data_IF_116138166349
#
_entry.id   IF_116138166349
#
_cell.length_a   1.000
_cell.length_b   1.000
_cell.length_c   1.000
_cell.angle_alpha   90.00
_cell.angle_beta   90.00
_cell.angle_gamma   90.00
#
_symmetry.space_group_name_H-M   'P 1'
#
loop_
_entity.id
_entity.type
_entity.pdbx_description
1 polymer ?
#
# COMPACT_ATOMS: atom_id res chain seq x y z
N UNK A 1 -18.60 -21.95 20.93
CA UNK A 1 -17.98 -21.94 20.46
C UNK A 1 -17.88 -20.54 19.18
N UNK A 2 -17.74 -19.38 19.03
CA UNK A 2 -17.83 -18.27 18.17
C UNK A 2 -16.95 -18.59 17.16
N UNK A 3 -17.32 -18.80 15.83
CA UNK A 3 -16.65 -18.68 14.77
C UNK A 3 -15.81 -17.02 14.39
N UNK A 4 -14.64 -17.56 14.08
CA UNK A 4 -13.96 -15.75 13.90
C UNK A 4 -14.93 -15.59 12.46
N UNK A 5 -15.33 -14.16 12.94
CA UNK A 5 -15.99 -13.64 12.08
C UNK A 5 -14.76 -13.17 10.44
N UNK A 6 -14.98 -13.92 9.79
CA UNK A 6 -14.36 -13.51 8.71
C UNK A 6 -14.80 -12.01 8.29
N UNK A 7 -14.13 -11.08 9.21
CA UNK A 7 -14.32 -9.80 8.44
C UNK A 7 -14.24 -9.43 6.72
N UNK A 8 -15.30 -8.89 6.34
CA UNK A 8 -15.25 -8.48 5.10
C UNK A 8 -14.23 -7.91 4.34
N UNK A 9 -13.80 -7.46 3.80
CA UNK A 9 -12.63 -6.60 3.30
C UNK A 9 -12.81 -5.09 3.31
N UNK A 10 -14.42 -5.06 3.13
CA UNK A 10 -14.51 -3.68 3.11
C UNK A 10 -14.70 -3.69 4.84
N UNK A 11 -15.04 -4.26 5.74
CA UNK A 11 -14.79 -3.89 6.73
C UNK A 11 -13.21 -3.53 7.59
N UNK A 12 -12.55 -3.96 6.98
CA UNK A 12 -11.08 -4.00 7.59
C UNK A 12 -10.69 -2.58 7.57
N UNK A 13 -10.87 -2.27 5.68
CA UNK A 13 -10.42 -1.00 5.26
C UNK A 13 -11.26 -0.17 6.13
N UNK A 14 -12.66 0.12 6.42
CA UNK A 14 -13.37 1.01 7.61
C UNK A 14 -12.59 1.14 8.40
N UNK A 15 -12.04 0.03 8.88
CA UNK A 15 -11.32 0.67 10.33
C UNK A 15 -9.72 1.20 10.08
N UNK A 16 -9.06 0.51 9.35
CA UNK A 16 -8.00 1.20 9.21
C UNK A 16 -7.90 2.90 8.88
N UNK A 17 -9.33 3.49 7.94
CA UNK A 17 -9.33 4.33 7.45
C UNK A 17 -9.89 5.27 8.61
N UNK A 18 -10.56 4.65 10.02
CA UNK A 18 -11.33 5.65 10.73
C UNK A 18 -9.67 5.72 12.03
N UNK A 19 -8.82 4.25 11.82
CA UNK A 19 -7.71 4.42 12.73
C UNK A 19 -7.01 5.57 12.73
N UNK A 20 -6.63 5.82 11.09
CA UNK A 20 -5.61 6.89 10.47
C UNK A 20 -5.80 8.23 10.81
N UNK A 21 -6.87 8.52 11.40
CA UNK A 21 -7.61 9.99 11.74
C UNK A 21 -7.10 10.28 13.30
N UNK A 22 -7.84 8.73 13.68
CA UNK A 22 -7.99 8.67 15.26
C UNK A 22 -6.53 8.25 16.40
N UNK A 23 -5.74 7.45 15.96
CA UNK A 23 -4.72 7.05 16.97
C UNK A 23 -3.07 7.56 16.29
N UNK A 24 -2.32 7.81 16.95
CA UNK A 24 -0.95 8.16 17.24
C UNK A 24 -0.28 7.59 16.07
N UNK A 25 0.16 8.64 15.63
CA UNK A 25 1.34 7.61 14.14
C UNK A 25 2.03 6.26 14.57
N UNK A 26 2.67 6.35 15.14
CA UNK A 26 3.53 4.77 16.02
C UNK A 26 2.60 3.98 15.90
N UNK A 27 1.47 4.01 17.07
CA UNK A 27 0.35 3.27 17.09
C UNK A 27 -0.64 2.82 15.63
N UNK A 28 -0.72 3.85 14.99
CA UNK A 28 -1.35 3.16 13.34
C UNK A 28 0.24 2.52 12.63
N UNK A 29 1.30 2.58 12.50
CA UNK A 29 1.50 1.71 12.61
C UNK A 29 2.13 0.34 12.57
N UNK A 30 2.31 0.35 13.96
CA UNK A 30 2.09 -1.12 14.84
C UNK A 30 0.73 -2.10 14.49
N UNK A 31 -0.08 -1.35 14.20
CA UNK A 31 -1.53 -1.75 13.77
C UNK A 31 -1.08 -2.38 12.48
N UNK A 32 -0.58 -1.41 11.72
CA UNK A 32 -0.72 -2.30 10.05
C UNK A 32 0.17 -3.39 9.94
N UNK A 33 1.35 -2.86 11.31
CA UNK A 33 2.70 -4.75 11.01
C UNK A 33 1.50 -5.94 11.01
N UNK A 34 0.59 -5.89 12.18
CA UNK A 34 -0.46 -6.67 12.57
C UNK A 34 -1.14 -6.84 11.32
N UNK A 35 -1.83 -6.10 10.78
CA UNK A 35 -2.80 -6.28 9.89
C UNK A 35 -1.87 -7.37 8.31
N UNK A 36 -0.61 -6.71 8.32
CA UNK A 36 0.33 -7.39 7.61
C UNK A 36 0.79 -9.00 7.54
N UNK A 37 0.86 -9.19 9.08
CA UNK A 37 1.50 -10.73 9.87
C UNK A 37 -0.14 -11.65 9.69
N UNK A 38 -1.07 -10.73 9.82
CA UNK A 38 -2.27 -11.65 10.82
C UNK A 38 -2.65 -12.28 9.74
N UNK A 39 -3.33 -11.28 8.82
CA UNK A 39 -4.32 -11.29 7.85
C UNK A 39 -4.02 -12.04 6.35
N UNK A 40 -4.86 -12.49 6.16
CA UNK A 40 -4.51 -13.68 4.35
C UNK A 40 -4.48 -13.00 2.93
N UNK A 41 -3.63 -13.08 2.32
CA UNK A 41 -3.21 -12.80 0.96
C UNK A 41 -4.49 -11.73 0.48
N UNK A 42 -5.53 -12.45 0.29
CA UNK A 42 -7.11 -11.99 -0.26
C UNK A 42 -7.41 -10.41 0.69
N UNK A 43 -7.36 -10.66 1.84
CA UNK A 43 -7.41 -9.48 2.55
C UNK A 43 -6.61 -8.24 2.45
N UNK A 44 -5.57 -8.70 2.51
CA UNK A 44 -4.22 -7.94 2.08
C UNK A 44 -4.32 -6.86 0.51
N UNK A 45 -4.22 -8.16 -0.31
CA UNK A 45 -4.84 -7.10 -1.59
C UNK A 45 -5.88 -6.42 -1.76
N UNK A 46 -7.09 -6.39 -1.22
CA UNK A 46 -8.17 -5.56 -0.92
C UNK A 46 -7.85 -4.13 -0.64
N UNK A 47 -6.88 -3.98 0.76
CA UNK A 47 -6.69 -3.18 0.94
C UNK A 47 -5.28 -2.07 0.40
N UNK A 48 -4.82 -3.55 -0.15
CA UNK A 48 -2.84 -3.09 -0.90
C UNK A 48 -3.14 -1.34 -1.29
N UNK A 49 -3.62 -1.05 -2.78
CA UNK A 49 -4.22 0.05 -3.40
C UNK A 49 -4.28 0.98 -2.27
N UNK A 50 -5.30 1.27 -1.26
CA UNK A 50 -5.24 2.17 -0.10
C UNK A 50 -4.21 2.19 0.94
N UNK A 51 -3.39 1.29 1.18
CA UNK A 51 -2.16 1.27 2.20
C UNK A 51 -0.96 2.33 1.11
N UNK A 52 -1.05 1.48 0.06
CA UNK A 52 0.35 2.67 -0.68
C UNK A 52 -0.25 4.12 -0.45
N UNK A 53 -1.16 4.49 -1.34
CA UNK A 53 -1.78 5.98 -0.95
C UNK A 53 -1.95 6.61 -0.32
N UNK A 54 -1.98 5.89 1.41
CA UNK A 54 -1.85 6.18 2.78
C UNK A 54 -0.76 6.54 3.27
N UNK A 55 0.28 5.60 2.92
CA UNK A 55 1.92 5.64 3.07
C UNK A 55 2.66 6.58 1.85
N UNK A 56 2.76 6.55 0.85
CA UNK A 56 3.30 7.32 -0.27
C UNK A 56 2.58 8.64 -0.68
N UNK A 57 1.31 8.42 -0.71
CA UNK A 57 0.62 9.47 -1.36
C UNK A 57 -0.10 9.22 -2.12
N UNK A 58 -0.91 9.75 -2.73
CA UNK A 58 -1.48 9.60 -4.28
C UNK A 58 -0.44 10.15 -5.43
N UNK A 59 -0.68 9.26 -6.35
CA UNK A 59 -0.14 9.99 -8.03
C UNK A 59 -0.43 11.44 -8.24
N UNK A 60 -1.71 11.69 -8.21
CA UNK A 60 -1.74 12.86 -8.42
C UNK A 60 -1.72 13.87 -7.61
N UNK A 61 -1.02 13.58 -6.63
CA UNK A 61 -0.34 14.29 -5.17
C UNK A 61 -1.93 14.91 -4.07
N UNK A 62 -2.68 14.74 -4.24
CA UNK A 62 -3.96 15.18 -3.57
C UNK A 62 -3.40 15.16 -2.15
N UNK A 63 -3.57 13.30 -2.14
CA UNK A 63 -3.04 12.87 -1.14
C UNK A 63 -1.51 12.58 -0.75
N UNK A 64 -1.42 13.16 0.87
CA UNK A 64 0.73 13.30 0.97
C UNK A 64 0.61 12.15 1.74
N UNK A 65 0.13 11.39 1.76
CA UNK A 65 0.50 10.11 2.57
C UNK A 65 0.81 10.26 3.93
N UNK A 66 2.12 9.82 4.34
CA UNK A 66 2.61 10.13 5.41
C UNK A 66 3.41 11.03 5.73
N UNK A 67 3.45 11.82 4.52
CA UNK A 67 4.48 13.03 4.52
C UNK A 67 5.47 12.76 4.86
N UNK A 68 6.13 11.88 3.94
CA UNK A 68 7.88 10.52 3.97
C UNK A 68 8.96 12.19 4.25
N UNK A 69 8.35 12.48 3.16
CA UNK A 69 9.22 14.40 3.01
C UNK A 69 9.61 14.85 4.00
N UNK A 70 8.73 15.69 4.80
CA UNK A 70 8.57 16.23 6.49
C UNK A 70 9.46 15.53 7.27
N UNK A 71 8.92 13.22 7.71
CA UNK A 71 10.33 12.78 8.57
C UNK A 71 11.67 13.34 8.75
N UNK A 72 11.80 13.87 9.69
CA UNK A 72 13.56 14.14 9.32
C UNK A 72 13.83 13.55 10.67
N UNK A 73 15.09 12.89 11.15
CA UNK A 73 15.29 12.26 11.85
C UNK A 73 15.85 12.91 13.20
N UNK A 74 16.11 14.21 12.85
CA UNK A 74 16.84 15.48 13.51
C UNK A 74 15.03 16.01 14.18
N UNK A 75 14.27 15.98 13.82
CA UNK A 75 13.14 16.93 14.10
C UNK A 75 12.32 15.90 15.07
N UNK A 76 11.78 15.17 14.16
CA UNK A 76 11.04 13.42 15.02
C UNK A 76 11.60 12.05 15.12
N UNK A 77 13.07 11.98 16.02
CA UNK A 77 13.84 11.27 15.96
C UNK A 77 12.75 9.69 15.54
N UNK A 78 12.16 9.27 16.80
CA UNK A 78 11.15 8.35 17.24
C UNK A 78 10.24 7.75 15.79
N UNK A 79 9.99 8.77 15.16
CA UNK A 79 8.54 8.20 13.91
C UNK A 79 9.03 7.89 13.18
N UNK A 80 10.87 8.89 12.61
CA UNK A 80 11.68 8.72 11.92
C UNK A 80 12.19 6.99 11.75
N UNK A 81 12.59 6.45 12.91
CA UNK A 81 12.98 5.49 13.47
C UNK A 81 11.98 4.25 12.88
N UNK A 82 10.49 4.58 13.62
CA UNK A 82 9.64 3.77 13.40
C UNK A 82 9.28 3.35 11.50
N UNK A 83 9.06 4.67 10.94
CA UNK A 83 9.26 4.34 9.08
C UNK A 83 9.95 3.37 8.79
N UNK A 84 11.65 4.20 9.41
CA UNK A 84 12.58 3.22 8.66
C UNK A 84 12.60 1.83 8.68
N UNK A 85 12.02 1.05 9.57
CA UNK A 85 11.95 0.08 10.22
C UNK A 85 11.04 -0.51 9.40
N UNK A 86 9.70 0.48 9.15
CA UNK A 86 8.52 -0.39 8.76
C UNK A 86 8.63 -0.80 7.18
N UNK A 87 9.72 0.27 6.53
CA UNK A 87 9.94 0.22 5.28
C UNK A 87 11.37 -0.34 5.07
N UNK A 88 12.13 -0.56 5.91
CA UNK A 88 12.84 -1.68 5.58
C UNK A 88 13.11 -2.84 4.39
N UNK A 89 13.79 -3.06 3.67
CA UNK A 89 13.88 -4.38 2.83
C UNK A 89 13.24 -5.91 3.50
N UNK A 90 13.83 -5.77 4.41
CA UNK A 90 13.28 -7.15 5.74
C UNK A 90 12.07 -6.67 6.32
N UNK A 91 11.22 -5.48 5.86
CA UNK A 91 10.07 -4.52 6.97
C UNK A 91 8.93 -5.32 7.01
N UNK A 92 7.88 -5.22 7.16
CA UNK A 92 6.37 -5.19 6.96
C UNK A 92 5.90 -5.31 5.78
N UNK A 93 6.62 -3.45 5.39
CA UNK A 93 5.87 -2.97 3.74
C UNK A 93 6.97 -4.22 2.60
N UNK A 94 8.15 -4.27 2.81
CA UNK A 94 8.17 -5.36 2.02
C UNK A 94 7.80 -6.67 1.63
N UNK A 95 7.15 -7.39 3.11
CA UNK A 95 6.65 -8.10 3.41
C UNK A 95 5.49 -8.83 2.79
N UNK A 96 4.61 -7.41 2.72
CA UNK A 96 3.87 -7.49 2.78
C UNK A 96 3.37 -7.84 0.99
N UNK A 97 4.57 -6.70 0.18
CA UNK A 97 4.93 -6.76 -1.28
C UNK A 97 4.82 -8.63 -1.43
N UNK A 98 6.06 -8.99 -0.91
CA UNK A 98 6.30 -10.68 -1.21
C UNK A 98 4.55 -11.63 -1.07
N UNK A 99 4.19 -11.25 -0.08
CA UNK A 99 2.77 -12.11 0.06
C UNK A 99 2.29 -12.05 -0.72
N UNK A 100 1.99 -10.97 -1.35
CA UNK A 100 0.80 -10.34 -2.62
C UNK A 100 1.41 -10.65 -3.49
N UNK A 101 3.00 -11.10 -3.78
CA UNK A 101 3.09 -11.35 -4.97
C UNK A 101 3.41 -12.95 -5.41
N UNK A 102 3.11 -13.73 -3.91
CA UNK A 102 3.17 -15.12 -4.27
C UNK A 102 1.62 -15.54 -4.94
N UNK A 103 0.84 -14.58 -5.22
CA UNK A 103 -0.32 -14.98 -5.90
C UNK A 103 -0.78 -14.28 -6.86
N UNK A 104 -1.17 -14.78 -7.87
CA UNK A 104 -1.63 -14.06 -9.15
C UNK A 104 -2.95 -13.29 -9.62
N UNK A 105 -2.61 -12.10 -8.30
CA UNK A 105 -3.28 -11.00 -7.94
C UNK A 105 -3.00 -10.04 -8.90
N UNK A 106 -3.87 -9.63 -9.74
CA UNK A 106 -4.25 -8.65 -10.22
C UNK A 106 -4.72 -7.34 -9.77
N UNK A 107 -3.87 -5.86 -10.28
CA UNK A 107 -4.23 -4.46 -9.88
C UNK A 107 -4.22 -3.40 -10.90
N UNK A 108 -5.55 -2.68 -10.78
CA UNK A 108 -5.87 -1.94 -12.28
C UNK A 108 -4.84 -1.04 -11.42
N UNK A 109 -4.19 -0.58 -12.62
CA UNK A 109 -3.30 1.02 -12.73
C UNK A 109 -4.08 2.49 -13.73
N UNK A 110 -4.17 2.96 -13.26
CA UNK A 110 -4.81 4.53 -14.34
C UNK A 110 -3.86 4.35 -15.37
N UNK A 111 -4.06 4.07 -16.71
CA UNK A 111 -3.52 4.69 -17.87
C UNK A 111 -3.28 6.27 -18.14
N UNK A 112 -3.69 7.01 -17.24
CA UNK A 112 -2.80 8.17 -17.32
C UNK A 112 -1.66 8.85 -16.32
N UNK A 113 -1.67 7.64 -15.13
CA UNK A 113 -0.25 7.91 -14.86
C UNK A 113 0.85 7.00 -15.25
N UNK A 114 0.50 6.46 -16.71
CA UNK A 114 1.73 6.05 -17.49
C UNK A 114 2.72 6.60 -18.11
N UNK A 115 3.50 6.76 -18.43
CA UNK A 115 4.80 7.25 -19.23
C UNK A 115 4.06 7.80 -20.98
N UNK A 116 4.51 9.25 -21.17
CA UNK A 116 3.76 9.73 -22.57
C UNK A 116 3.60 8.34 -23.92
N UNK A 117 5.49 7.72 -24.04
CA UNK A 117 5.51 7.11 -24.91
C UNK A 117 3.89 5.83 -24.66
N UNK A 118 4.28 5.31 -23.86
CA UNK A 118 3.46 3.86 -22.96
C UNK A 118 1.69 4.12 -23.40
N UNK A 119 1.57 5.39 -22.82
CA UNK A 119 0.13 5.90 -22.80
C UNK A 119 -0.41 6.35 -24.17
N UNK A 120 0.08 6.85 -24.85
CA UNK A 120 -0.06 7.18 -26.53
C UNK A 120 -0.26 5.59 -27.25
N UNK A 121 0.73 4.72 -26.84
CA UNK A 121 0.80 3.40 -27.66
C UNK A 121 -0.54 2.50 -27.19
N UNK A 122 -1.15 2.82 -26.00
CA UNK A 122 -1.98 2.07 -25.34
C UNK A 122 -3.71 2.76 -26.16
N UNK A 123 -3.45 3.96 -26.45
CA UNK A 123 -4.84 4.55 -26.98
C UNK A 123 -4.61 4.67 -28.36
N UNK A 124 -3.23 4.63 -29.19
CA UNK A 124 -3.59 4.08 -30.43
C UNK A 124 -3.78 2.42 -30.97
N UNK A 125 -4.21 1.58 -29.73
CA UNK A 125 -4.36 0.31 -29.20
C UNK A 125 -2.92 -0.43 -29.79
N UNK A 126 -1.62 0.17 -30.10
CA UNK A 126 -0.41 -0.32 -30.34
C UNK A 126 -0.12 -0.88 -28.89
N UNK A 127 -0.43 -2.42 -28.60
CA UNK A 127 0.64 -2.67 -27.33
C UNK A 127 1.76 -2.45 -27.80
N UNK A 128 2.78 -1.65 -26.73
CA UNK A 128 4.57 -1.74 -26.34
C UNK A 128 4.72 -3.26 -26.73
N UNK A 129 5.99 -3.71 -28.18
CA UNK A 129 6.14 -5.12 -27.51
C UNK A 129 7.43 -4.76 -26.41
N UNK A 130 6.79 -5.33 -25.35
CA UNK A 130 7.75 -5.19 -24.13
C UNK A 130 7.26 -6.43 -23.80
N UNK A 131 8.44 -7.28 -22.76
CA UNK A 131 8.21 -8.10 -22.08
C UNK A 131 7.24 -8.54 -20.82
N UNK A 132 7.18 -7.22 -20.84
CA UNK A 132 6.10 -6.88 -19.33
C UNK A 132 4.78 -7.08 -19.78
N UNK A 133 4.48 -7.11 -20.93
CA UNK A 133 2.89 -7.30 -21.23
C UNK A 133 2.71 -8.19 -22.12
N UNK A 134 3.94 -9.43 -22.55
CA UNK A 134 3.56 -10.83 -22.87
C UNK A 134 3.84 -12.09 -21.09
N UNK A 135 2.95 -12.04 -20.69
CA UNK A 135 2.41 -13.13 -19.82
C UNK A 135 1.44 -14.02 -20.34
#
# INVERSE_FOLDING_TARGET
>A
MAFPHLQQPSFLLASLKADSINKPFAQQCQDLVKVIEDFPAKELHTIFPWLVESIFGSLDGVLVGWNLRCLQGRVNPVEYSIVMEFLDPGGPMMKLVYKLQAEDYKFDFPVSYLPGPVKASIQECILPDSPLYHN
#
